data_IF_548141970411
#
_entry.id   IF_548141970411
#
_cell.length_a   1.000
_cell.length_b   1.000
_cell.length_c   1.000
_cell.angle_alpha   90.00
_cell.angle_beta   90.00
_cell.angle_gamma   90.00
#
_symmetry.space_group_name_H-M   'P 1'
#
loop_
_entity.id
_entity.type
_entity.pdbx_description
1 polymer ?
#
# COMPACT_ATOMS: atom_id res chain seq x y z
N UNK A 1 15.69 -0.03 1.15
CA UNK A 1 15.15 -0.56 -0.58
C UNK A 1 13.96 0.05 -0.61
N UNK A 2 13.35 0.16 -1.81
CA UNK A 2 12.49 1.71 -2.36
C UNK A 2 11.03 1.45 -1.89
N UNK A 3 10.48 2.28 -1.72
CA UNK A 3 8.74 2.53 -1.59
C UNK A 3 8.76 2.78 -2.87
N UNK A 4 7.43 1.80 -3.68
CA UNK A 4 6.89 1.93 -4.84
C UNK A 4 5.53 2.34 -4.47
N UNK A 5 4.92 3.35 -4.87
CA UNK A 5 3.64 3.69 -5.13
C UNK A 5 2.96 3.17 -6.51
N UNK A 6 2.34 2.09 -6.41
CA UNK A 6 1.12 1.81 -7.60
C UNK A 6 0.77 2.63 -7.85
N UNK A 7 0.26 4.03 -7.60
CA UNK A 7 -0.53 5.00 -8.25
C UNK A 7 -0.18 5.70 -9.04
N UNK A 8 -0.96 5.57 -10.48
CA UNK A 8 -1.15 6.62 -11.35
C UNK A 8 0.24 6.68 -12.31
N UNK A 9 0.93 5.70 -12.48
CA UNK A 9 2.07 5.83 -13.27
C UNK A 9 3.65 6.45 -12.80
N UNK A 10 4.32 4.88 -12.33
CA UNK A 10 5.91 5.64 -12.67
C UNK A 10 5.98 4.73 -11.02
N UNK A 11 6.70 4.07 -10.56
CA UNK A 11 7.90 3.59 -10.17
C UNK A 11 8.73 2.28 -10.07
N UNK A 12 9.47 1.84 -11.02
CA UNK A 12 10.00 0.22 -10.41
C UNK A 12 9.64 -0.66 -11.68
N UNK A 13 9.92 -1.92 -12.25
CA UNK A 13 9.67 -2.55 -12.98
C UNK A 13 8.45 -3.61 -12.49
N UNK A 14 8.51 -3.73 -11.66
CA UNK A 14 7.97 -4.94 -10.37
C UNK A 14 6.40 -3.77 -10.39
N UNK A 15 6.24 -2.88 -10.08
CA UNK A 15 4.77 -2.32 -10.43
C UNK A 15 4.55 -1.69 -11.39
N UNK A 16 4.90 -1.57 -12.32
CA UNK A 16 4.45 -1.86 -14.05
C UNK A 16 3.94 -3.13 -14.21
N UNK A 17 4.25 -4.48 -13.79
CA UNK A 17 3.91 -5.77 -13.89
C UNK A 17 2.55 -5.45 -13.24
N UNK A 18 2.51 -5.40 -11.95
CA UNK A 18 1.16 -5.36 -11.09
C UNK A 18 0.16 -4.20 -11.62
N UNK A 19 0.88 -3.22 -12.03
CA UNK A 19 -0.83 -2.62 -13.03
C UNK A 19 -0.74 -2.93 -13.88
N UNK A 20 -0.70 -3.51 -14.83
CA UNK A 20 -0.76 -4.51 -15.99
C UNK A 20 -1.32 -5.52 -15.47
N UNK A 21 -1.50 -6.66 -14.67
CA UNK A 21 -1.97 -7.49 -14.06
C UNK A 21 -3.36 -7.45 -13.32
N UNK A 22 -3.67 -5.98 -12.61
CA UNK A 22 -4.41 -5.11 -11.70
C UNK A 22 -5.46 -4.59 -13.07
N UNK A 23 -5.02 -3.90 -14.25
CA UNK A 23 -5.94 -3.66 -15.01
C UNK A 23 -6.66 -5.11 -15.69
N UNK A 24 -5.98 -6.25 -16.18
CA UNK A 24 -6.19 -7.28 -16.63
C UNK A 24 -7.37 -7.90 -15.95
N UNK A 25 -6.96 -8.22 -14.74
CA UNK A 25 -7.87 -8.34 -13.63
C UNK A 25 -9.45 -7.71 -13.51
N UNK A 26 -9.38 -6.46 -13.61
CA UNK A 26 -10.43 -5.34 -13.50
C UNK A 26 -11.08 -5.42 -14.51
N UNK A 27 -10.81 -5.75 -15.94
CA UNK A 27 -11.51 -5.99 -17.78
C UNK A 27 -11.77 -7.19 -17.54
N UNK A 28 -11.25 -8.50 -17.13
CA UNK A 28 -12.27 -9.82 -16.36
C UNK A 28 -13.22 -9.88 -15.53
N UNK A 29 -12.80 -9.17 -13.82
CA UNK A 29 -13.61 -10.29 -12.98
C UNK A 29 -14.05 -9.22 -12.10
N UNK A 30 -14.98 -8.20 -12.49
CA UNK A 30 -15.59 -6.57 -11.78
C UNK A 30 -16.85 -7.08 -10.85
N UNK A 31 -17.12 -8.51 -10.67
CA UNK A 31 -18.20 -8.72 -9.55
C UNK A 31 -17.76 -9.43 -8.36
N UNK A 32 -16.60 -9.31 -8.12
CA UNK A 32 -16.06 -9.94 -7.45
C UNK A 32 -15.66 -8.51 -5.85
N UNK A 33 -15.85 -8.72 -4.66
CA UNK A 33 -16.34 -8.28 -3.38
C UNK A 33 -14.96 -7.81 -2.91
N UNK A 34 -13.96 -8.73 -3.36
CA UNK A 34 -12.66 -7.78 -2.76
C UNK A 34 -11.70 -6.91 -4.24
N UNK A 35 -12.14 -7.40 -5.10
CA UNK A 35 -11.63 -6.34 -6.64
C UNK A 35 -12.32 -4.80 -6.54
N UNK A 36 -13.92 -5.10 -6.45
CA UNK A 36 -14.59 -3.69 -5.94
C UNK A 36 -13.46 -3.23 -4.68
N UNK A 37 -13.77 -3.55 -4.08
CA UNK A 37 -12.88 -2.64 -2.60
C UNK A 37 -11.21 -2.11 -3.12
N UNK A 38 -10.89 -3.26 -4.28
CA UNK A 38 -9.23 -2.45 -4.34
C UNK A 38 -9.37 -1.49 -5.88
N UNK A 39 -10.59 -2.08 -6.47
CA UNK A 39 -10.88 -1.13 -7.75
C UNK A 39 -11.14 0.65 -7.18
N UNK A 40 -12.16 0.87 -5.84
CA UNK A 40 -12.02 1.87 -5.04
C UNK A 40 -10.65 2.50 -4.90
N UNK A 41 -10.39 1.86 -4.57
CA UNK A 41 -8.77 2.04 -3.60
C UNK A 41 -7.89 2.85 -4.58
N UNK A 42 -8.12 2.02 -5.66
CA UNK A 42 -7.23 3.16 -7.08
C UNK A 42 -7.83 3.89 -7.71
N UNK A 43 -9.28 4.28 -8.08
CA UNK A 43 -9.52 5.20 -8.61
C UNK A 43 -10.01 6.31 -7.27
N UNK A 44 -9.78 6.33 -6.05
CA UNK A 44 -9.73 7.07 -5.08
C UNK A 44 -7.93 8.08 -4.77
N UNK A 45 -8.17 9.42 -5.44
CA UNK A 45 -7.27 10.36 -5.17
C UNK A 45 -6.51 10.44 -3.78
N UNK A 46 -7.05 10.18 -3.01
CA UNK A 46 -6.94 10.44 -1.67
C UNK A 46 -6.39 9.27 -1.16
N UNK A 47 -6.28 7.79 -1.85
CA UNK A 47 -5.80 6.88 -0.79
C UNK A 47 -4.14 6.20 -1.90
N UNK A 48 -3.63 6.73 -1.44
CA UNK A 48 -2.36 5.86 -1.64
C UNK A 48 -2.09 4.61 -1.48
N UNK A 49 -1.87 3.39 -2.86
CA UNK A 49 -2.08 1.89 -2.71
C UNK A 49 -0.11 1.75 -3.00
N UNK A 50 0.57 0.59 -2.41
CA UNK A 50 1.91 0.39 -1.86
C UNK A 50 1.83 -0.76 -1.75
N UNK A 51 3.01 -1.46 -2.93
CA UNK A 51 3.74 -2.49 -2.87
C UNK A 51 4.77 -3.03 -1.57
N UNK A 52 4.63 -3.90 -1.10
CA UNK A 52 5.19 -4.14 0.51
C UNK A 52 5.49 -4.87 0.09
N UNK A 53 5.40 -6.14 -0.40
CA UNK A 53 5.76 -7.63 -0.14
C UNK A 53 5.80 -7.63 -2.26
N UNK A 54 6.70 -8.70 -2.36
CA UNK A 54 6.49 -9.79 -3.00
C UNK A 54 7.18 -11.42 -3.11
N UNK A 55 6.29 -12.47 -2.68
CA UNK A 55 6.51 -13.44 -2.34
C UNK A 55 6.27 -14.31 -3.44
N UNK A 56 7.80 -15.23 -3.78
CA UNK A 56 7.57 -15.50 -5.22
C UNK A 56 7.20 -17.13 -4.38
N UNK A 57 6.23 -18.01 -5.05
CA UNK A 57 5.56 -19.35 -4.15
C UNK A 57 6.16 -20.47 -5.88
N UNK A 58 6.72 -21.44 -5.51
CA UNK A 58 6.56 -22.15 -6.42
C UNK A 58 5.94 -23.90 -5.99
N UNK A 59 4.81 -24.19 -6.46
CA UNK A 59 4.18 -25.58 -6.06
C UNK A 59 3.84 -26.12 -7.37
N UNK A 60 4.09 -27.75 -7.53
CA UNK A 60 4.04 -28.25 -8.71
C UNK A 60 4.22 -27.68 -9.78
N UNK A 61 5.60 -26.89 -9.92
CA UNK A 61 6.17 -26.91 -10.97
C UNK A 61 5.36 -25.89 -11.84
N UNK A 62 4.14 -24.92 -11.03
CA UNK A 62 3.63 -23.79 -11.71
C UNK A 62 4.47 -23.01 -10.07
N UNK A 63 5.15 -21.62 -11.27
CA UNK A 63 5.66 -20.57 -10.70
C UNK A 63 4.44 -19.36 -10.84
N UNK A 64 4.29 -18.83 -9.05
CA UNK A 64 3.18 -17.86 -8.97
C UNK A 64 3.59 -16.67 -8.25
N UNK A 65 3.40 -15.70 -8.33
CA UNK A 65 3.87 -14.76 -7.47
C UNK A 65 2.80 -13.79 -6.39
N UNK A 66 2.96 -13.99 -5.01
CA UNK A 66 1.68 -13.00 -4.36
C UNK A 66 2.29 -11.62 -3.97
N UNK A 67 1.79 -10.45 -4.60
CA UNK A 67 2.01 -9.13 -4.37
C UNK A 67 0.94 -8.93 -3.47
N UNK A 68 1.71 -8.40 -1.98
CA UNK A 68 1.20 -7.47 -0.44
C UNK A 68 0.79 -6.45 -1.44
N UNK A 69 -0.11 -5.51 -0.99
CA UNK A 69 -0.34 -4.35 -1.17
C UNK A 69 -0.93 -4.01 0.09
N UNK A 70 -0.73 -2.47 0.62
CA UNK A 70 -1.44 -2.12 1.42
C UNK A 70 -1.56 -0.22 0.92
N UNK A 71 -3.06 0.09 1.18
CA UNK A 71 -4.00 0.94 1.07
C UNK A 71 -3.78 1.91 2.37
N UNK A 72 -3.40 3.62 2.15
CA UNK A 72 -3.83 4.38 3.43
C UNK A 72 -4.41 5.60 2.39
N UNK A 73 -5.74 5.90 3.16
CA UNK A 73 -6.30 7.15 2.89
C UNK A 73 -5.10 8.52 3.81
N UNK A 74 -5.37 9.69 3.55
CA UNK A 74 -5.53 10.96 4.07
C UNK A 74 -5.48 10.34 6.13
N UNK A 75 -6.55 9.68 6.40
CA UNK A 75 -7.15 9.57 7.65
C UNK A 75 -6.00 8.06 8.54
N UNK A 76 -5.37 8.23 7.85
CA UNK A 76 -4.39 6.65 8.28
C UNK A 76 -5.51 5.31 8.62
N UNK A 77 -6.79 4.92 7.68
CA UNK A 77 -7.32 4.38 7.66
C UNK A 77 -6.56 3.34 6.46
N UNK A 78 -6.09 2.08 7.09
CA UNK A 78 -5.65 0.96 5.94
C UNK A 78 -6.61 -0.12 5.50
N UNK A 79 -6.01 -0.35 4.51
CA UNK A 79 -6.98 -1.81 3.67
C UNK A 79 -5.71 -2.66 2.89
N UNK A 80 -5.45 -4.31 3.36
CA UNK A 80 -4.48 -4.80 3.27
C UNK A 80 -5.12 -5.54 1.55
N UNK A 81 -4.28 -6.17 1.03
CA UNK A 81 -4.29 -7.01 -0.03
C UNK A 81 -3.30 -7.98 -0.35
N UNK A 82 -3.77 -9.11 -0.86
CA UNK A 82 -2.97 -10.15 -1.26
C UNK A 82 -3.44 -10.40 -2.72
N UNK A 83 -2.56 -10.41 -4.03
CA UNK A 83 -2.60 -11.00 -5.19
C UNK A 83 -2.03 -12.10 -5.32
N UNK A 84 -2.52 -13.11 -5.99
CA UNK A 84 -1.44 -14.02 -6.78
C UNK A 84 -1.88 -13.80 -7.82
N UNK A 85 -0.36 -13.75 -8.73
CA UNK A 85 -0.44 -14.00 -10.27
C UNK A 85 0.75 -14.97 -10.37
N UNK A 86 0.07 -15.27 -12.02
CA UNK A 86 1.00 -16.61 -12.82
C UNK A 86 2.19 -15.57 -13.39
N UNK A 87 2.82 -16.53 -14.17
CA UNK A 87 3.64 -16.40 -14.55
C UNK A 87 3.43 -15.55 -15.81
N UNK A 88 2.27 -15.49 -16.73
CA UNK A 88 1.51 -14.68 -17.22
C UNK A 88 0.88 -13.49 -16.94
N UNK A 89 1.34 -13.32 -15.60
CA UNK A 89 0.51 -11.79 -15.08
C UNK A 89 -1.08 -11.85 -15.02
N UNK A 90 -1.43 -13.17 -14.89
CA UNK A 90 -3.03 -13.09 -14.95
C UNK A 90 -3.54 -13.19 -13.50
N UNK A 91 -4.28 -12.96 -12.81
CA UNK A 91 -4.38 -12.71 -11.25
C UNK A 91 -5.79 -13.99 -11.57
N UNK A 92 -5.00 -15.14 -10.25
CA UNK A 92 -5.92 -16.00 -10.34
C UNK A 92 -6.53 -16.09 -8.22
N UNK A 93 -5.93 -14.91 -7.59
CA UNK A 93 -6.39 -14.67 -6.77
C UNK A 93 -6.48 -13.34 -5.95
N UNK A 94 -7.34 -12.77 -5.46
CA UNK A 94 -7.54 -11.78 -5.05
C UNK A 94 -8.42 -12.02 -3.48
N UNK A 95 -7.34 -11.34 -2.60
CA UNK A 95 -7.54 -11.64 -1.16
C UNK A 95 -7.49 -9.98 -0.63
N UNK A 96 -9.21 -9.98 0.55
CA UNK A 96 -8.36 -8.81 1.26
C UNK A 96 -8.09 -9.06 2.53
N UNK A 97 -7.08 -8.96 3.18
CA UNK A 97 -6.55 -9.69 4.20
C UNK A 97 -6.23 -8.81 5.47
N UNK A 98 -5.64 -9.04 6.58
CA UNK A 98 -5.71 -8.29 7.93
C UNK A 98 -4.35 -8.11 7.88
N UNK A 99 -3.45 -6.73 8.50
CA UNK A 99 -1.94 -6.35 8.85
C UNK A 99 -1.44 -7.24 9.22
N UNK A 100 -1.77 -8.36 10.05
CA UNK A 100 -1.16 -9.51 10.43
C UNK A 100 -0.64 -10.67 9.41
N UNK A 101 -1.32 -11.13 8.32
CA UNK A 101 -1.16 -11.47 7.40
C UNK A 101 -0.40 -11.02 5.93
N UNK A 102 0.40 -9.81 6.23
CA UNK A 102 1.17 -9.19 5.07
C UNK A 102 2.29 -10.47 5.69
N UNK A 103 3.29 -10.51 4.73
CA UNK A 103 4.30 -10.92 4.47
C UNK A 103 5.27 -9.95 5.76
N UNK A 104 6.43 -10.42 5.80
CA UNK A 104 7.54 -9.91 7.29
C UNK A 104 7.90 -8.28 6.57
N UNK A 105 8.26 -8.32 5.22
CA UNK A 105 8.53 -6.70 4.82
C UNK A 105 7.18 -6.27 4.47
N UNK A 106 6.36 -6.36 4.39
CA UNK A 106 4.77 -5.98 4.63
C UNK A 106 4.68 -5.32 5.66
N UNK A 107 4.59 -6.12 6.91
CA UNK A 107 4.33 -5.83 8.15
C UNK A 107 4.81 -4.80 8.61
N UNK A 108 6.53 -5.14 8.48
CA UNK A 108 7.11 -3.51 9.16
C UNK A 108 6.92 -2.31 8.23
N UNK A 109 6.52 -2.43 7.10
CA UNK A 109 6.11 -1.36 6.29
C UNK A 109 4.51 -0.60 7.12
N UNK A 110 3.76 -1.55 7.09
CA UNK A 110 2.53 -1.15 7.33
C UNK A 110 3.07 -0.32 9.08
N UNK A 111 3.66 -0.82 9.60
CA UNK A 111 3.69 -0.56 11.24
C UNK A 111 4.67 0.94 11.19
N UNK A 112 5.22 0.85 10.08
CA UNK A 112 6.39 2.10 10.25
C UNK A 112 5.16 3.50 9.58
N UNK A 113 4.55 3.19 8.35
CA UNK A 113 3.94 4.19 7.72
C UNK A 113 2.51 4.27 8.68
N UNK A 114 1.88 3.44 9.35
CA UNK A 114 0.84 3.35 10.02
C UNK A 114 1.76 4.85 11.41
N UNK A 115 2.59 4.53 12.11
CA UNK A 115 2.94 5.37 12.77
C UNK A 115 3.16 7.26 12.06
N UNK A 116 3.75 7.14 11.26
CA UNK A 116 4.13 8.36 10.42
C UNK A 116 2.74 9.24 10.00
N UNK A 117 1.58 8.22 9.88
CA UNK A 117 0.81 9.04 9.45
C UNK A 117 0.07 9.54 10.48
N UNK A 118 -0.26 8.58 12.16
CA UNK A 118 -0.69 9.14 13.19
C UNK A 118 0.47 9.82 14.08
N UNK A 119 1.48 10.41 14.33
CA UNK A 119 2.34 11.23 14.29
C UNK A 119 2.60 12.61 13.18
N UNK A 120 2.36 12.55 12.18
CA UNK A 120 2.48 13.61 10.78
C UNK A 120 0.51 14.52 11.99
N UNK A 121 0.42 14.47 13.01
CA UNK A 121 -0.55 15.83 13.62
C UNK A 121 -0.03 16.11 14.59
N UNK A 122 1.51 16.22 14.79
CA UNK A 122 2.15 17.14 16.01
C UNK A 122 2.91 17.86 14.71
N UNK A 123 2.39 18.49 14.22
CA UNK A 123 3.09 20.19 14.17
C UNK A 123 3.94 20.06 14.77
N UNK A 124 5.22 20.11 14.94
CA UNK A 124 6.14 21.08 16.00
C UNK A 124 5.67 22.52 16.67
N UNK A 125 4.98 22.63 17.65
CA UNK A 125 4.70 23.71 18.66
C UNK A 125 5.58 24.40 17.85
N UNK A 126 5.43 25.71 17.72
CA UNK A 126 6.88 26.74 17.58
C UNK A 126 7.15 26.95 18.75
N UNK A 127 8.27 27.24 19.06
CA UNK A 127 8.74 27.37 20.41
C UNK A 127 7.82 28.79 21.16
N UNK A 128 6.88 28.99 21.46
CA UNK A 128 6.39 30.23 21.70
C UNK A 128 7.35 30.87 22.07
N UNK A 129 7.81 32.24 21.83
CA UNK A 129 8.97 33.55 21.82
C UNK A 129 8.50 33.80 23.46
N UNK A 130 9.60 32.75 24.70
CA UNK A 130 9.25 33.28 25.41
C UNK A 130 9.59 34.99 25.86
N UNK A 131 8.27 35.55 26.29
CA UNK A 131 8.07 36.90 26.45
C UNK A 131 7.99 37.02 28.02
N UNK A 132 9.31 36.93 27.83
CA UNK A 132 9.93 37.21 29.06
C UNK A 132 10.39 38.68 29.59
N UNK A 133 9.53 39.51 30.19
CA UNK A 133 9.82 40.73 30.13
C UNK A 133 11.35 41.05 30.50
N UNK A 134 11.99 41.38 29.77
CA UNK A 134 13.52 42.21 30.37
C UNK A 134 12.92 43.31 31.32
N UNK A 135 13.88 43.15 32.58
CA UNK A 135 13.92 43.50 33.44
C UNK A 135 14.97 45.14 33.45
N UNK A 136 14.82 46.14 33.60
CA UNK A 136 16.13 47.05 33.99
C UNK A 136 16.73 47.81 32.94
N UNK A 137 16.86 49.00 33.14
CA UNK A 137 16.99 50.13 34.66
C UNK A 137 16.90 51.43 33.86
#
# INVERSE_FOLDING_TARGET
MGKVIVSGGKEGGEARLLNLALFNYFTETSNAPAAEKLKQCYQDPTVKLYLVDIRRKEETGEKWEAYDLVAFNKEGKSRCFTIEADANLQVKGLQQIKPKELGEMGKEFYDYYKQELTTGEKAPEEPTPDSSPRPSR
#
